data_IF_739596288904
#
_entry.id   IF_739596288904
#
_cell.length_a   1.000
_cell.length_b   1.000
_cell.length_c   1.000
_cell.angle_alpha   90.00
_cell.angle_beta   90.00
_cell.angle_gamma   90.00
#
_symmetry.space_group_name_H-M   'P 1'
#
loop_
_entity.id
_entity.type
_entity.pdbx_description
1 polymer ?
#
# COMPACT_ATOMS: atom_id res chain seq x y z
N UNK A 1 -5.20 10.11 -12.32
CA UNK A 1 -6.43 8.67 -13.33
C UNK A 1 -7.55 8.89 -13.94
N UNK A 2 -7.20 7.80 -14.96
CA UNK A 2 -8.03 7.64 -15.86
C UNK A 2 -8.52 9.37 -16.70
N UNK A 3 -9.27 10.40 -16.26
CA UNK A 3 -9.24 11.46 -17.37
C UNK A 3 -7.69 11.93 -17.65
N UNK A 4 -6.80 11.48 -17.04
CA UNK A 4 -5.13 11.56 -17.42
C UNK A 4 -4.77 10.78 -18.99
N UNK A 5 -5.69 9.93 -18.92
CA UNK A 5 -5.45 8.79 -19.91
C UNK A 5 -6.73 9.21 -21.28
N UNK A 6 -7.78 10.22 -21.19
CA UNK A 6 -8.50 10.02 -21.84
C UNK A 6 -9.92 9.15 -21.82
N UNK A 7 -9.47 8.51 -20.61
CA UNK A 7 -10.46 7.46 -20.77
C UNK A 7 -11.89 7.63 -20.13
N UNK A 8 -12.50 7.06 -20.22
CA UNK A 8 -14.58 7.07 -19.94
C UNK A 8 -14.50 5.97 -18.87
N UNK A 9 -15.54 6.60 -18.00
CA UNK A 9 -15.82 5.47 -16.72
C UNK A 9 -16.49 3.86 -16.88
N UNK A 10 -17.15 3.98 -18.32
CA UNK A 10 -17.50 3.11 -19.43
C UNK A 10 -16.39 2.34 -19.75
N UNK A 11 -15.32 2.56 -20.79
CA UNK A 11 -14.06 1.77 -20.78
C UNK A 11 -13.62 1.39 -19.47
N UNK A 12 -13.09 2.19 -19.06
CA UNK A 12 -12.26 1.67 -17.75
C UNK A 12 -13.11 0.17 -16.87
N UNK A 13 -14.37 0.64 -16.33
CA UNK A 13 -15.53 -0.39 -16.08
C UNK A 13 -15.13 -1.50 -16.85
N UNK A 14 -14.83 -1.50 -18.00
CA UNK A 14 -14.69 -2.53 -19.30
C UNK A 14 -13.41 -3.13 -19.09
N UNK A 15 -12.71 -2.66 -19.08
CA UNK A 15 -11.38 -2.93 -18.85
C UNK A 15 -11.11 -3.93 -17.49
N UNK A 16 -11.67 -3.50 -16.10
CA UNK A 16 -11.83 -3.84 -14.96
C UNK A 16 -12.36 -4.74 -14.98
N UNK A 17 -13.67 -5.30 -15.85
CA UNK A 17 -14.71 -6.60 -15.59
C UNK A 17 -15.90 -5.68 -14.69
N UNK A 18 -16.42 -4.51 -14.79
CA UNK A 18 -17.39 -4.34 -14.05
C UNK A 18 -18.27 -3.75 -14.67
N UNK A 19 -19.27 -3.25 -14.10
CA UNK A 19 -20.39 -1.90 -14.74
C UNK A 19 -19.91 -0.68 -14.43
N UNK A 20 -20.37 0.03 -15.66
CA UNK A 20 -19.97 1.87 -15.09
C UNK A 20 -20.18 2.21 -13.94
N UNK A 21 -21.77 1.82 -13.51
CA UNK A 21 -22.30 2.36 -11.96
C UNK A 21 -21.12 1.88 -11.17
N UNK A 22 -21.02 0.80 -11.07
CA UNK A 22 -20.13 0.01 -9.98
C UNK A 22 -18.79 0.88 -9.93
N UNK A 23 -18.52 1.30 -11.31
CA UNK A 23 -17.05 1.88 -11.39
C UNK A 23 -16.95 3.44 -10.41
N UNK A 24 -18.30 3.95 -11.26
CA UNK A 24 -18.72 4.94 -10.63
C UNK A 24 -18.80 5.20 -9.29
N UNK A 25 -19.19 3.81 -8.54
CA UNK A 25 -19.18 3.75 -7.28
C UNK A 25 -17.55 3.87 -6.35
N UNK A 26 -16.67 3.33 -6.83
CA UNK A 26 -15.30 3.02 -6.41
C UNK A 26 -14.74 4.81 -6.79
N UNK A 27 -14.91 5.26 -8.08
CA UNK A 27 -14.63 6.60 -7.95
C UNK A 27 -15.19 7.54 -6.91
N UNK A 28 -16.41 7.81 -6.25
CA UNK A 28 -17.21 8.26 -5.41
C UNK A 28 -16.63 7.81 -4.04
N UNK A 29 -15.88 6.84 -3.60
CA UNK A 29 -15.69 6.23 -2.32
C UNK A 29 -16.75 5.34 -1.51
N UNK A 30 -18.14 5.27 -2.45
CA UNK A 30 -19.07 4.94 -1.94
C UNK A 30 -19.37 3.37 -1.88
N UNK A 31 -18.07 2.40 -2.28
CA UNK A 31 -17.55 1.33 -2.73
C UNK A 31 -16.18 0.99 -2.29
N UNK A 32 -15.99 -0.24 -1.26
CA UNK A 32 -14.41 -0.55 -2.17
C UNK A 32 -14.18 -0.77 -2.67
N UNK A 33 -12.97 -0.89 -3.76
CA UNK A 33 -13.08 -1.46 -4.84
C UNK A 33 -11.51 -2.35 -4.12
N UNK A 34 -12.19 -3.78 -4.39
CA UNK A 34 -11.50 -5.30 -4.41
C UNK A 34 -9.91 -5.00 -4.84
N UNK A 35 -8.92 -5.89 -3.96
CA UNK A 35 -7.37 -5.37 -4.47
C UNK A 35 -6.81 -6.09 -5.46
N UNK A 36 -7.64 -7.55 -5.95
CA UNK A 36 -7.13 -7.78 -7.35
C UNK A 36 -7.76 -6.81 -8.42
N UNK A 37 -9.35 -5.97 -8.35
CA UNK A 37 -9.28 -5.03 -9.44
C UNK A 37 -8.75 -4.39 -9.12
N UNK A 38 -8.31 -3.72 -7.90
CA UNK A 38 -7.62 -2.11 -7.80
C UNK A 38 -6.35 -2.66 -8.99
N UNK A 39 -5.30 -3.92 -8.81
CA UNK A 39 -4.32 -4.14 -9.11
C UNK A 39 -4.47 -4.20 -10.65
N UNK A 40 -5.56 -4.67 -11.40
CA UNK A 40 -5.82 -4.50 -12.45
C UNK A 40 -6.00 -3.28 -13.16
N UNK A 41 -6.80 -2.11 -12.26
CA UNK A 41 -6.83 -0.62 -12.54
C UNK A 41 -5.52 -0.04 -12.59
N UNK A 42 -4.51 -0.52 -12.04
CA UNK A 42 -2.90 0.23 -11.46
C UNK A 42 -2.58 0.24 -12.54
N UNK A 43 -1.85 -1.39 -13.77
CA UNK A 43 -1.72 -2.17 -14.87
C UNK A 43 -2.43 -1.09 -15.74
N UNK A 44 -3.60 -1.06 -16.08
CA UNK A 44 -4.10 -0.67 -17.45
C UNK A 44 -3.69 0.82 -17.19
N UNK A 45 -3.86 1.73 -15.88
CA UNK A 45 -3.55 3.02 -15.98
C UNK A 45 -1.63 3.02 -15.87
N UNK A 46 -0.77 2.17 -16.22
CA UNK A 46 0.18 2.04 -16.49
C UNK A 46 1.18 2.68 -14.95
N UNK A 47 0.32 2.90 -13.67
CA UNK A 47 1.10 2.25 -12.73
C UNK A 47 1.80 2.04 -12.07
N UNK A 48 2.59 0.96 -13.23
CA UNK A 48 3.30 -0.13 -12.69
C UNK A 48 4.26 0.04 -11.61
N UNK A 49 4.87 1.44 -11.59
CA UNK A 49 5.69 2.02 -10.63
C UNK A 49 5.46 2.80 -9.10
N UNK A 50 4.18 2.22 -8.75
CA UNK A 50 3.95 2.79 -7.60
C UNK A 50 3.59 4.02 -7.60
N UNK A 51 3.50 5.45 -8.40
CA UNK A 51 3.74 6.48 -7.80
C UNK A 51 2.39 7.25 -8.56
N UNK A 52 0.63 6.43 -7.69
CA UNK A 52 0.04 7.21 -7.91
C UNK A 52 -0.32 8.81 -7.38
N UNK A 53 -0.61 9.64 -8.52
CA UNK A 53 -0.10 11.42 -8.04
C UNK A 53 -1.48 11.03 -6.58
N UNK A 54 -2.42 10.59 -6.59
CA UNK A 54 -3.67 11.06 -5.45
C UNK A 54 -2.96 9.66 -3.79
N UNK A 55 -1.92 9.01 -4.08
CA UNK A 55 -1.31 8.60 -3.09
C UNK A 55 0.43 8.62 -3.01
N UNK A 56 0.98 9.90 -3.36
CA UNK A 56 1.76 10.99 -2.76
C UNK A 56 0.88 12.17 -1.73
N UNK A 57 0.74 11.18 -0.75
CA UNK A 57 1.14 11.84 0.67
C UNK A 57 2.56 12.40 0.25
N UNK A 58 2.41 13.72 0.57
CA UNK A 58 4.05 13.97 0.68
C UNK A 58 4.45 13.10 1.67
N UNK A 59 5.23 12.26 2.23
CA UNK A 59 5.59 12.34 3.60
C UNK A 59 6.12 13.29 4.02
N UNK A 60 5.01 13.61 4.70
CA UNK A 60 4.66 14.55 6.05
C UNK A 60 5.34 13.05 6.80
N UNK A 61 6.50 13.09 7.32
CA UNK A 61 7.50 12.52 7.65
C UNK A 61 6.55 12.00 9.13
N UNK A 62 6.23 11.20 9.28
CA UNK A 62 5.67 10.73 10.84
C UNK A 62 6.75 11.86 11.62
N UNK A 63 6.71 12.75 12.46
CA UNK A 63 6.97 13.22 13.26
C UNK A 63 7.19 12.48 14.25
N UNK A 64 7.99 11.30 14.36
CA UNK A 64 8.34 10.41 14.94
C UNK A 64 9.26 10.75 16.59
N UNK A 65 8.28 11.42 17.61
CA UNK A 65 9.02 11.53 18.76
C UNK A 65 10.27 11.09 19.19
N UNK A 66 11.56 11.79 19.36
CA UNK A 66 12.72 11.43 19.56
C UNK A 66 12.42 9.74 20.55
N UNK A 67 11.30 10.17 21.36
CA UNK A 67 11.29 9.32 22.32
C UNK A 67 10.94 7.94 22.14
N UNK A 68 9.83 8.17 21.18
CA UNK A 68 9.20 6.71 20.68
C UNK A 68 10.41 6.07 19.50
N UNK A 69 11.58 6.91 18.84
CA UNK A 69 12.78 6.14 18.24
C UNK A 69 13.30 5.16 19.20
N UNK A 70 13.30 6.22 20.22
CA UNK A 70 14.36 5.80 21.46
C UNK A 70 14.07 3.98 21.63
N UNK A 71 12.56 4.33 22.06
CA UNK A 71 11.99 3.08 22.59
C UNK A 71 12.33 1.93 21.72
N UNK A 72 11.48 2.23 20.38
CA UNK A 72 11.68 1.23 19.33
C UNK A 72 13.04 0.56 19.15
N UNK A 73 14.11 1.99 18.86
CA UNK A 73 15.27 1.50 19.03
C UNK A 73 15.80 0.04 19.93
N UNK A 74 15.75 0.59 21.61
CA UNK A 74 15.68 -0.44 22.54
C UNK A 74 14.76 -1.92 22.53
N UNK A 75 13.81 -1.98 21.96
CA UNK A 75 12.95 -2.90 21.64
C UNK A 75 13.48 -4.13 20.90
N UNK A 76 14.13 -3.78 19.54
CA UNK A 76 14.64 -4.32 18.49
C UNK A 76 16.20 -4.74 19.13
N UNK A 77 16.78 -4.14 19.44
CA UNK A 77 17.83 -4.43 20.62
C UNK A 77 17.83 -6.00 21.60
N UNK A 78 17.07 -5.27 22.04
CA UNK A 78 16.53 -6.67 23.03
C UNK A 78 15.47 -7.93 22.02
N UNK A 79 15.02 -7.58 21.44
CA UNK A 79 14.41 -8.94 20.04
C UNK A 79 15.72 -9.67 19.77
N UNK A 80 16.89 -8.82 19.36
CA UNK A 80 18.43 -9.38 18.42
C UNK A 80 18.97 -9.87 19.74
N UNK A 81 18.93 -9.79 21.05
CA UNK A 81 19.80 -9.87 22.15
C UNK A 81 19.21 -12.13 22.16
N UNK A 82 17.86 -11.88 22.37
CA UNK A 82 17.62 -13.26 22.41
C UNK A 82 17.47 -13.81 21.51
N UNK A 83 17.36 -13.57 20.09
CA UNK A 83 17.30 -14.85 18.88
C UNK A 83 18.75 -14.96 19.07
N UNK A 84 19.62 -14.18 19.41
CA UNK A 84 21.04 -14.41 19.27
C UNK A 84 21.56 -15.97 20.18
N UNK A 85 20.57 -15.09 21.75
CA UNK A 85 20.52 -16.51 22.96
C UNK A 85 20.19 -17.74 22.65
N UNK A 86 19.23 -17.80 21.85
CA UNK A 86 18.19 -18.77 21.04
C UNK A 86 19.17 -19.35 20.35
N UNK A 87 19.93 -19.01 19.32
CA UNK A 87 20.35 -19.47 18.18
C UNK A 87 21.71 -20.12 19.15
N UNK A 88 22.51 -19.79 19.92
CA UNK A 88 23.57 -20.26 20.62
C UNK A 88 22.99 -21.25 21.61
N UNK A 89 22.19 -21.38 22.35
CA UNK A 89 21.14 -22.85 22.90
C UNK A 89 20.86 -23.91 21.80
N UNK A 90 20.42 -23.23 20.63
CA UNK A 90 20.06 -23.97 19.58
C UNK A 90 21.83 -25.14 18.80
N UNK A 91 22.80 -24.08 19.08
CA UNK A 91 24.28 -24.55 18.61
C UNK A 91 24.69 -25.73 19.73
N UNK A 92 24.58 -25.95 21.16
CA UNK A 92 24.51 -26.49 22.17
C UNK A 92 24.16 -28.04 22.28
N UNK A 93 22.75 -27.96 21.71
CA UNK A 93 22.16 -29.09 21.30
C UNK A 93 22.78 -30.37 20.07
#
# INVERSE_FOLDING_TARGET
MRKAQSLSQAEMAAKIGVSTQQYGKYERGENRIPIGRYQTALSILGAVNGSLPGFSESAAGYEVAPLVKAELQQLLDELKGDLDKARDLLRRL
#
